data_IF_107636416345
#
_entry.id   IF_107636416345
#
_cell.length_a   1.000
_cell.length_b   1.000
_cell.length_c   1.000
_cell.angle_alpha   90.00
_cell.angle_beta   90.00
_cell.angle_gamma   90.00
#
_symmetry.space_group_name_H-M   'P 1'
#
loop_
_entity.id
_entity.type
_entity.pdbx_description
1 polymer ?
#
# COMPACT_ATOMS: atom_id res chain seq x y z
N UNK A 1 13.68 8.25 -12.86
CA UNK A 1 13.22 7.16 -13.62
C UNK A 1 11.66 7.31 -12.88
N UNK A 2 10.90 7.27 -13.90
CA UNK A 2 9.54 7.61 -13.29
C UNK A 2 8.77 6.32 -12.98
N UNK A 3 8.13 6.46 -11.90
CA UNK A 3 7.39 4.89 -11.26
C UNK A 3 6.58 5.19 -11.87
N UNK A 4 6.10 4.35 -12.99
CA UNK A 4 4.50 3.95 -13.74
C UNK A 4 3.57 3.46 -13.21
N UNK A 5 2.64 3.82 -11.77
CA UNK A 5 1.85 2.90 -11.63
C UNK A 5 0.80 3.76 -11.26
N UNK A 6 0.71 5.11 -11.32
CA UNK A 6 -0.60 6.10 -10.92
C UNK A 6 -1.48 6.71 -11.71
N UNK A 7 -1.77 6.34 -12.68
CA UNK A 7 -2.73 7.25 -14.19
C UNK A 7 -3.89 6.88 -13.78
N UNK A 8 -4.18 6.06 -13.33
CA UNK A 8 -5.45 5.88 -13.08
C UNK A 8 -5.99 4.34 -11.80
N UNK A 9 -6.16 5.75 -10.77
CA UNK A 9 -6.51 4.80 -9.30
C UNK A 9 -7.88 4.59 -9.55
N UNK A 10 -8.48 4.72 -10.36
CA UNK A 10 -9.89 4.88 -10.23
C UNK A 10 -10.96 3.32 -10.57
N UNK A 11 -9.91 2.89 -11.43
CA UNK A 11 -10.42 1.63 -11.93
C UNK A 11 -9.52 0.14 -11.53
N UNK A 12 -8.14 0.29 -11.52
CA UNK A 12 -8.03 -0.73 -10.75
C UNK A 12 -8.05 -2.17 -10.14
N UNK A 13 -8.72 -1.51 -9.15
CA UNK A 13 -8.92 -2.22 -7.87
C UNK A 13 -10.22 -2.79 -7.19
N UNK A 14 -11.52 -1.80 -7.50
CA UNK A 14 -12.76 -1.91 -6.86
C UNK A 14 -13.60 -3.18 -7.13
N UNK A 15 -13.25 -4.17 -7.56
CA UNK A 15 -14.14 -5.65 -8.54
C UNK A 15 -13.14 -6.84 -7.63
N UNK A 16 -13.44 -7.77 -7.28
CA UNK A 16 -13.08 -8.91 -6.91
C UNK A 16 -12.24 -9.60 -7.78
N UNK A 17 -12.38 -9.79 -9.10
CA UNK A 17 -11.24 -9.91 -10.08
C UNK A 17 -10.42 -9.38 -10.24
N UNK A 18 -9.88 -8.19 -9.58
CA UNK A 18 -8.46 -7.15 -9.94
C UNK A 18 -7.20 -7.75 -8.48
N UNK A 19 -8.54 -8.60 -7.31
CA UNK A 19 -7.42 -9.08 -6.04
C UNK A 19 -6.94 -9.90 -6.35
N UNK A 20 -7.64 -10.91 -6.87
CA UNK A 20 -7.00 -12.24 -7.78
C UNK A 20 -5.99 -12.40 -8.34
N UNK A 21 -6.15 -11.26 -9.42
CA UNK A 21 -5.24 -10.92 -10.76
C UNK A 21 -3.85 -10.48 -9.50
N UNK A 22 -3.78 -9.63 -8.78
CA UNK A 22 -2.77 -9.33 -7.59
C UNK A 22 -1.73 -10.24 -6.56
N UNK A 23 -2.56 -11.01 -6.24
CA UNK A 23 -2.10 -12.08 -5.40
C UNK A 23 -1.55 -13.05 -6.08
N UNK A 24 -2.61 -13.25 -7.99
CA UNK A 24 -1.26 -14.27 -8.68
C UNK A 24 0.05 -13.56 -8.91
N UNK A 25 0.08 -12.49 -9.53
CA UNK A 25 1.00 -11.52 -9.60
C UNK A 25 2.23 -11.16 -8.24
N UNK A 26 1.83 -11.53 -6.96
CA UNK A 26 2.88 -11.55 -5.86
C UNK A 26 2.72 -13.01 -5.05
N UNK A 27 2.37 -13.58 -5.26
CA UNK A 27 2.13 -15.45 -4.81
C UNK A 27 3.60 -15.76 -4.49
N UNK A 28 4.30 -15.11 -5.45
CA UNK A 28 5.65 -15.82 -5.07
C UNK A 28 6.81 -14.89 -4.15
N UNK A 29 6.17 -14.06 -3.70
CA UNK A 29 6.61 -13.08 -2.41
C UNK A 29 5.73 -13.52 -0.86
N UNK A 30 4.81 -14.11 -0.96
CA UNK A 30 4.05 -14.87 -0.09
C UNK A 30 3.80 -15.87 -0.39
N UNK A 31 4.42 -17.21 -1.08
CA UNK A 31 3.96 -18.33 -1.07
C UNK A 31 3.23 -19.48 0.10
N UNK A 32 3.29 -19.15 1.36
CA UNK A 32 2.76 -19.37 2.60
C UNK A 32 1.43 -18.98 2.59
N UNK A 33 0.92 -17.64 1.80
CA UNK A 33 -0.29 -17.35 2.07
C UNK A 33 -1.22 -17.60 1.25
N UNK A 34 -2.57 -18.05 1.61
CA UNK A 34 -3.77 -17.86 0.55
C UNK A 34 -4.09 -16.72 -0.03
N UNK A 35 -4.78 -16.83 -1.15
CA UNK A 35 -5.40 -15.20 -1.64
C UNK A 35 -6.21 -14.49 -0.10
N UNK A 36 -7.06 -15.34 0.66
CA UNK A 36 -7.88 -15.06 1.81
C UNK A 36 -6.90 -14.22 2.43
N UNK A 37 -5.83 -14.88 2.83
CA UNK A 37 -5.02 -14.13 3.88
C UNK A 37 -3.99 -13.00 3.61
N UNK A 38 -3.77 -13.10 2.20
CA UNK A 38 -3.07 -11.91 1.51
C UNK A 38 -3.93 -10.69 1.25
N UNK A 39 -5.35 -11.11 1.23
CA UNK A 39 -5.99 -9.51 1.17
C UNK A 39 -6.13 -9.25 2.59
N UNK A 40 -6.68 -10.15 3.85
CA UNK A 40 -6.64 -9.98 5.43
C UNK A 40 -5.59 -9.26 5.71
N UNK A 41 -4.12 -9.81 5.60
CA UNK A 41 -3.12 -8.75 5.57
C UNK A 41 -2.93 -7.51 5.59
N UNK A 42 -3.36 -7.48 3.79
CA UNK A 42 -2.89 -6.11 3.38
C UNK A 42 -4.11 -5.10 4.02
N UNK A 43 -5.31 -5.56 3.87
CA UNK A 43 -6.72 -4.62 4.91
C UNK A 43 -5.93 -4.24 6.20
N UNK A 44 -5.81 -5.14 7.06
CA UNK A 44 -5.15 -4.76 8.33
C UNK A 44 -4.08 -3.74 8.64
N UNK A 45 -3.46 -4.17 7.32
CA UNK A 45 -2.38 -3.36 7.63
C UNK A 45 -2.56 -1.60 7.28
N UNK A 46 -3.58 -1.93 6.37
CA UNK A 46 -4.36 -0.34 5.87
C UNK A 46 -5.22 0.26 7.55
N UNK A 47 -5.28 -0.54 8.06
CA UNK A 47 -6.10 -0.11 8.85
C UNK A 47 -5.32 0.12 10.55
N UNK A 48 -4.52 -0.95 10.70
CA UNK A 48 -3.20 -0.66 11.49
C UNK A 48 -2.88 1.35 11.81
N UNK A 49 -2.66 1.58 12.80
CA UNK A 49 -2.12 2.83 13.21
C UNK A 49 -0.41 2.74 12.77
N UNK A 50 0.05 3.96 12.26
CA UNK A 50 1.94 4.01 12.36
C UNK A 50 2.49 4.84 13.32
N UNK A 51 3.03 3.27 13.69
CA UNK A 51 3.89 3.83 15.21
C UNK A 51 5.42 3.74 15.24
N UNK A 52 5.84 4.35 14.13
CA UNK A 52 7.35 4.33 13.75
C UNK A 52 8.15 3.55 14.37
N UNK A 53 7.70 2.50 14.32
CA UNK A 53 8.98 1.53 14.64
C UNK A 53 8.67 -0.13 14.27
N UNK A 54 7.48 -0.75 13.93
CA UNK A 54 7.13 -1.34 13.33
C UNK A 54 6.49 -1.35 12.21
N UNK A 55 5.64 -0.30 12.00
CA UNK A 55 4.47 0.09 10.59
C UNK A 55 4.78 1.55 10.52
N UNK A 56 5.44 1.63 9.73
CA UNK A 56 5.56 2.80 9.16
C UNK A 56 4.70 3.17 8.05
N UNK A 57 4.57 4.95 7.22
CA UNK A 57 3.63 5.20 6.41
C UNK A 57 3.94 6.36 5.76
N UNK A 58 3.71 6.66 4.90
CA UNK A 58 3.56 7.96 4.20
C UNK A 58 2.75 8.23 2.75
N UNK A 59 2.44 9.63 2.63
CA UNK A 59 1.51 10.06 1.63
C UNK A 59 2.14 9.86 -0.02
N UNK A 60 1.10 9.48 -0.59
CA UNK A 60 1.76 9.87 -2.33
C UNK A 60 0.47 10.80 -2.98
N UNK A 61 1.47 11.71 -3.72
CA UNK A 61 0.25 12.41 -4.19
C UNK A 61 1.08 11.98 -5.79
N UNK A 62 -0.11 12.35 -6.63
CA UNK A 62 -0.24 12.36 -7.83
C UNK A 62 -0.23 13.68 -8.71
N UNK A 63 -0.26 13.57 -10.26
CA UNK A 63 -0.19 14.94 -11.05
C UNK A 63 -0.92 15.86 -10.88
N UNK A 64 -2.81 14.84 -10.54
CA UNK A 64 -4.08 15.02 -10.50
C UNK A 64 -4.39 15.74 -8.84
N UNK A 65 -3.27 15.77 -7.94
CA UNK A 65 -3.48 15.62 -6.64
C UNK A 65 -4.31 14.89 -5.94
N UNK A 66 -4.80 13.46 -6.65
CA UNK A 66 -4.94 12.18 -5.94
C UNK A 66 -4.33 11.97 -4.86
N UNK A 67 -4.50 11.50 -4.03
CA UNK A 67 -3.69 11.22 -2.79
C UNK A 67 -4.23 9.26 -2.71
N UNK A 68 -2.71 8.95 -2.46
CA UNK A 68 -2.54 7.12 -2.00
C UNK A 68 -1.44 7.45 -0.26
N UNK A 69 -1.89 6.60 0.35
CA UNK A 69 -1.76 5.94 1.26
C UNK A 69 -0.81 4.69 1.15
N UNK A 70 0.62 4.84 2.10
CA UNK A 70 0.88 3.73 2.21
C UNK A 70 1.53 3.17 3.29
N UNK A 71 1.94 2.05 3.45
CA UNK A 71 1.90 1.28 4.85
C UNK A 71 2.93 0.30 4.34
N UNK A 72 4.24 0.64 5.76
CA UNK A 72 4.98 -1.08 5.28
C UNK A 72 4.99 -1.40 6.67
N UNK A 73 4.83 -2.73 7.05
CA UNK A 73 5.64 -2.96 8.30
C UNK A 73 6.61 -4.25 7.89
N UNK A 74 7.56 -3.45 9.05
CA UNK A 74 8.96 -4.61 9.29
C UNK A 74 8.86 -5.93 9.72
N UNK A 75 7.92 -6.27 10.10
CA UNK A 75 8.30 -7.21 10.78
C UNK A 75 7.35 -9.07 9.64
N UNK A 76 6.72 -8.21 9.05
CA UNK A 76 5.84 -9.07 7.94
C UNK A 76 6.87 -8.90 6.08
N UNK A 77 7.88 -7.64 6.35
CA UNK A 77 8.17 -6.53 5.00
C UNK A 77 6.65 -6.70 3.99
N UNK A 78 5.08 -6.59 4.83
CA UNK A 78 4.12 -5.79 3.74
C UNK A 78 4.51 -5.07 3.39
N UNK A 79 3.93 -4.25 2.34
CA UNK A 79 3.90 -2.68 1.43
C UNK A 79 2.50 -3.07 1.13
N UNK A 80 1.68 -1.88 1.86
CA UNK A 80 0.35 -1.99 1.39
C UNK A 80 -0.07 -0.39 0.81
N UNK A 81 -0.29 -0.49 -0.48
CA UNK A 81 -0.81 0.60 -0.97
C UNK A 81 -2.03 0.93 -1.02
N UNK A 82 -2.61 2.10 -0.43
CA UNK A 82 -4.09 1.92 -0.44
C UNK A 82 -4.77 3.44 -0.62
N UNK A 83 -6.19 3.36 -0.66
CA UNK A 83 -7.06 5.30 -0.80
C UNK A 83 -7.98 5.19 -0.19
N UNK A 84 -8.29 6.11 0.32
CA UNK A 84 -10.11 6.34 1.08
C UNK A 84 -10.81 6.57 0.21
N UNK A 85 -12.20 5.91 -0.11
CA UNK A 85 -13.35 6.76 -0.49
C UNK A 85 -14.11 6.48 1.01
N UNK A 86 -14.83 7.25 1.50
CA UNK A 86 -14.77 8.34 2.70
C UNK A 86 -14.12 7.59 3.67
N UNK A 87 -14.82 7.26 5.04
CA UNK A 87 -13.90 6.83 5.43
C UNK A 87 -13.30 5.92 6.49
N UNK A 88 -13.66 4.42 4.40
CA UNK A 88 -12.31 3.46 4.38
C UNK A 88 -11.79 3.24 3.86
N UNK A 89 -10.51 2.64 3.94
CA UNK A 89 -9.07 2.00 3.43
C UNK A 89 -9.74 1.25 2.24
N UNK A 90 -9.23 1.31 1.11
CA UNK A 90 -9.39 0.77 -0.12
C UNK A 90 -7.72 0.25 -0.57
N UNK A 91 -7.61 -1.15 -0.56
CA UNK A 91 -6.81 -1.62 -0.95
C UNK A 91 -6.22 -1.18 -2.74
N UNK A 92 -5.21 -0.68 -2.97
CA UNK A 92 -4.99 -0.70 -4.51
C UNK A 92 -3.65 -1.80 -4.16
N UNK A 93 -2.45 -2.05 -3.76
CA UNK A 93 -1.57 -3.57 -3.93
C UNK A 93 -0.99 -3.47 -2.85
N UNK A 94 -0.71 -4.37 -2.50
CA UNK A 94 0.02 -4.85 -1.65
C UNK A 94 1.20 -6.02 -2.35
N UNK A 95 2.48 -6.15 -1.35
CA UNK A 95 3.77 -6.66 -2.10
C UNK A 95 4.43 -6.58 -1.04
N UNK A 96 5.60 -7.39 -0.94
CA UNK A 96 6.64 -7.77 -0.40
C UNK A 96 7.65 -7.18 -0.69
N UNK A 97 8.15 -5.62 0.45
CA UNK A 97 9.20 -4.81 0.14
C UNK A 97 10.28 -5.15 1.42
N UNK A 98 11.27 -5.58 1.14
CA UNK A 98 12.75 -5.71 2.04
C UNK A 98 12.68 -4.14 2.92
N UNK A 99 13.33 -4.70 3.66
CA UNK A 99 13.91 -3.54 4.50
C UNK A 99 14.90 -2.51 3.62
N UNK A 100 15.55 -3.19 3.17
CA UNK A 100 17.00 -2.50 2.19
C UNK A 100 15.85 -1.77 0.85
N UNK A 101 15.08 -2.54 0.12
CA UNK A 101 13.91 -1.56 -1.18
C UNK A 101 13.33 -0.68 -0.34
N UNK A 102 12.91 -0.81 1.15
CA UNK A 102 12.44 0.15 1.25
C UNK A 102 13.21 1.65 1.17
N UNK A 103 13.93 1.16 2.59
CA UNK A 103 15.03 2.26 2.45
C UNK A 103 15.99 3.06 1.61
N UNK A 104 15.94 2.32 0.58
CA UNK A 104 17.04 2.16 -0.44
C UNK A 104 15.97 2.51 -2.13
N UNK A 105 14.75 2.68 -1.64
CA UNK A 105 13.78 3.41 -2.79
C UNK A 105 14.37 5.16 -2.71
N UNK A 106 14.58 6.00 -3.57
CA UNK A 106 14.99 7.67 -3.94
C UNK A 106 13.75 8.42 -3.91
N UNK A 107 13.01 8.12 -2.01
CA UNK A 107 11.76 8.73 -1.82
C UNK A 107 11.63 9.89 -2.42
N UNK A 108 11.52 10.49 -3.90
CA UNK A 108 11.18 11.39 -4.74
C UNK A 108 10.70 12.62 -3.69
N UNK A 109 11.13 13.63 -4.07
CA UNK A 109 10.69 14.67 -2.98
C UNK A 109 9.09 15.66 -3.08
N UNK A 110 8.30 14.32 -3.49
CA UNK A 110 6.98 14.65 -3.37
C UNK A 110 6.22 13.60 -2.42
N UNK A 111 7.29 12.72 -1.58
CA UNK A 111 6.77 12.42 -0.69
C UNK A 111 6.71 13.11 0.42
N UNK A 112 5.26 13.41 1.33
CA UNK A 112 4.83 13.49 2.40
C UNK A 112 5.72 12.59 3.71
N UNK A 113 6.49 12.54 4.69
CA UNK A 113 6.33 11.74 6.15
C UNK A 113 4.99 12.36 6.29
N UNK A 114 4.32 11.59 6.89
CA UNK A 114 2.68 11.58 7.91
C UNK A 114 2.97 10.59 9.22
N UNK A 115 2.86 11.24 10.25
CA UNK A 115 3.03 10.84 11.65
C UNK A 115 1.54 10.69 11.83
N UNK A 116 0.09 10.68 11.16
CA UNK A 116 -1.12 10.14 11.10
C UNK A 116 -1.58 10.58 9.61
N UNK A 117 -2.10 9.44 9.17
CA UNK A 117 -3.18 9.08 7.92
C UNK A 117 -4.66 10.27 8.50
N UNK A 118 -4.39 11.22 7.87
CA UNK A 118 -5.77 12.17 8.22
C UNK A 118 -6.91 10.27 8.10
N UNK A 119 -7.58 10.14 9.21
CA UNK A 119 -8.49 8.59 9.01
C UNK A 119 -9.66 10.25 8.58
N UNK A 120 -10.41 9.07 7.31
CA UNK A 120 -11.59 10.21 6.80
C UNK A 120 -12.35 10.84 7.34
N UNK A 121 -12.13 12.65 6.78
CA UNK A 121 -13.61 13.08 7.52
C UNK A 121 -15.03 12.64 6.92
#
# INVERSE_FOLDING_TARGET
MKIHYLDDFDEEFTSEYNRGAHYQKHKKEYPEWTEEEYEKYAEELALKPIDNKNIFGYMSKDKQDRIAYVKWDKDTELFTVYVYRGNKPYTVTAFRKSKREYEGGKWDSNYGYIDEIPAGK
#
